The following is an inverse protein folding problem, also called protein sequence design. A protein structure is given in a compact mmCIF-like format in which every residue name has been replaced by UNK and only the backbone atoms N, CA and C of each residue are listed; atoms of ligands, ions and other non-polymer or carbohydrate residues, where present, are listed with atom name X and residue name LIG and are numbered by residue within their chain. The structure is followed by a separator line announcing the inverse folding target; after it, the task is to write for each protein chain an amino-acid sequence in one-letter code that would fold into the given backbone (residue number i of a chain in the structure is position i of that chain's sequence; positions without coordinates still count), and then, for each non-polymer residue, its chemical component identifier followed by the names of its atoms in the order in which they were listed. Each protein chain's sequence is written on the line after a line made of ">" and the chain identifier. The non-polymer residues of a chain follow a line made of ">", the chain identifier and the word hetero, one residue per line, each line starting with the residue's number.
data_IF_769969507512
#
_entry.id   IF_769969507512
#
_cell.length_a   1.000
_cell.length_b   1.000
_cell.length_c   1.000
_cell.angle_alpha   90.00
_cell.angle_beta   90.00
_cell.angle_gamma   90.00
#
_symmetry.space_group_name_H-M   'P 1'
#
loop_
_entity.id
_entity.type
_entity.pdbx_description
1 polymer ?
#
# COMPACT_ATOMS: atom_id res chain seq x y z
N UNK A 1 -16.36 -17.19 -10.49
CA UNK A 1 -16.64 -16.22 -9.19
C UNK A 1 -17.15 -16.77 -7.88
N UNK A 2 -18.18 -17.63 -7.27
CA UNK A 2 -18.01 -18.32 -6.21
C UNK A 2 -16.71 -19.58 -5.87
N UNK A 3 -16.28 -19.86 -6.45
CA UNK A 3 -15.06 -21.03 -6.40
C UNK A 3 -13.83 -20.02 -6.29
N UNK A 4 -13.88 -18.89 -6.94
CA UNK A 4 -13.07 -17.94 -7.20
C UNK A 4 -12.54 -16.86 -5.57
N UNK A 5 -13.89 -16.75 -5.32
CA UNK A 5 -14.23 -16.11 -3.88
C UNK A 5 -13.51 -17.28 -2.69
N UNK A 6 -14.12 -18.54 -3.03
CA UNK A 6 -13.81 -19.65 -2.13
C UNK A 6 -12.24 -19.82 -1.61
N UNK A 7 -11.88 -19.64 -3.34
CA UNK A 7 -10.38 -20.16 -2.99
C UNK A 7 -9.54 -18.69 -2.80
N UNK A 8 -9.70 -17.81 -2.87
CA UNK A 8 -9.28 -16.32 -2.53
C UNK A 8 -9.59 -16.41 -0.47
N UNK A 9 -10.80 -17.26 -0.27
CA UNK A 9 -10.58 -17.01 1.53
C UNK A 9 -9.72 -17.66 1.86
N UNK A 10 -9.63 -19.38 1.11
CA UNK A 10 -8.82 -20.15 1.91
C UNK A 10 -6.93 -19.74 1.92
N UNK A 11 -7.12 -19.11 0.76
CA UNK A 11 -5.43 -18.56 0.54
C UNK A 11 -5.03 -17.23 1.82
N UNK A 12 -6.43 -16.15 1.27
CA UNK A 12 -6.18 -15.70 2.75
C UNK A 12 -5.88 -15.81 3.74
N UNK A 13 -7.13 -17.22 4.71
CA UNK A 13 -6.01 -17.97 6.07
C UNK A 13 -5.31 -18.14 5.66
N UNK A 14 -4.48 -18.89 5.01
CA UNK A 14 -3.20 -19.29 4.92
C UNK A 14 -2.02 -18.33 5.20
N UNK A 15 -2.23 -17.49 4.32
CA UNK A 15 -1.70 -16.06 4.30
C UNK A 15 -1.52 -15.18 5.59
N UNK A 16 -2.50 -15.53 6.37
CA UNK A 16 -2.83 -14.82 7.92
C UNK A 16 -1.98 -15.54 8.70
N UNK A 17 -1.87 -16.99 8.66
CA UNK A 17 -1.16 -17.93 9.41
C UNK A 17 0.46 -17.89 8.92
N UNK A 18 0.74 -17.71 7.79
CA UNK A 18 2.35 -17.50 7.89
C UNK A 18 2.51 -16.30 8.21
N UNK A 19 1.97 -15.02 8.11
CA UNK A 19 2.25 -13.63 8.56
C UNK A 19 2.43 -13.98 10.31
N UNK A 20 1.75 -14.49 10.91
CA UNK A 20 1.46 -14.16 12.30
C UNK A 20 2.52 -15.25 13.14
N UNK A 21 2.93 -16.64 12.14
CA UNK A 21 3.60 -17.46 12.10
C UNK A 21 5.65 -17.08 12.49
N UNK A 22 5.51 -15.53 11.15
CA UNK A 22 6.64 -15.55 10.84
C UNK A 22 7.00 -13.41 10.79
N UNK A 23 6.66 -13.05 11.93
CA UNK A 23 6.76 -11.40 12.19
C UNK A 23 7.89 -11.13 11.48
N UNK A 24 7.76 -9.96 11.17
CA UNK A 24 9.06 -9.26 10.36
C UNK A 24 9.78 -8.19 11.56
N UNK A 25 10.80 -8.41 11.13
CA UNK A 25 11.72 -7.69 12.29
C UNK A 25 11.42 -6.24 12.25
N UNK A 26 11.90 -5.80 13.43
CA UNK A 26 11.36 -4.30 13.67
C UNK A 26 12.75 -3.34 12.82
N UNK A 27 12.38 -2.56 12.62
CA UNK A 27 13.71 -1.76 12.49
C UNK A 27 13.65 -0.16 12.86
N UNK A 28 15.19 -0.23 13.68
CA UNK A 28 15.36 1.01 14.76
C UNK A 28 15.09 2.50 14.28
N UNK A 29 15.04 3.42 14.56
CA UNK A 29 15.23 4.76 14.02
C UNK A 29 16.42 5.36 13.55
N UNK A 30 16.47 5.88 12.97
CA UNK A 30 17.99 6.52 12.36
C UNK A 30 17.65 7.25 13.32
N UNK A 31 19.07 7.75 13.47
CA UNK A 31 19.74 8.79 15.04
C UNK A 31 19.40 9.91 14.72
N UNK A 32 18.69 10.54 13.63
CA UNK A 32 19.11 11.73 13.47
C UNK A 32 17.02 12.24 13.06
N UNK A 33 16.48 10.94 13.69
CA UNK A 33 15.07 11.05 13.28
C UNK A 33 13.82 10.34 14.11
N UNK A 34 13.60 10.81 15.22
CA UNK A 34 13.54 9.84 16.22
C UNK A 34 11.25 9.56 15.66
N UNK A 35 11.26 9.76 14.47
CA UNK A 35 9.46 9.73 14.12
C UNK A 35 9.07 8.34 13.95
N UNK A 36 8.09 7.72 13.96
CA UNK A 36 7.46 6.36 13.94
C UNK A 36 5.89 6.83 13.53
N UNK A 37 5.62 6.11 12.32
CA UNK A 37 3.86 5.97 12.24
C UNK A 37 3.32 4.81 11.94
N UNK A 38 1.91 4.44 12.09
CA UNK A 38 1.61 2.97 12.51
C UNK A 38 0.36 3.30 11.27
N UNK A 39 -0.06 2.53 10.66
CA UNK A 39 -0.79 2.18 9.64
C UNK A 39 -1.79 0.67 10.12
N UNK A 40 -2.89 0.63 10.11
CA UNK A 40 -3.96 -0.59 10.07
C UNK A 40 -4.18 -0.87 8.75
N UNK A 41 -3.67 -2.01 8.49
CA UNK A 41 -4.66 -2.80 7.51
C UNK A 41 -5.86 -3.49 8.10
N UNK A 42 -6.76 -2.92 7.82
CA UNK A 42 -7.92 -3.84 8.42
C UNK A 42 -8.69 -4.40 7.19
N UNK A 43 -9.10 -5.74 7.43
CA UNK A 43 -9.67 -7.19 6.76
C UNK A 43 -11.02 -7.08 7.20
N UNK A 44 -11.85 -7.46 6.65
CA UNK A 44 -13.07 -8.01 7.07
C UNK A 44 -13.19 -9.26 5.67
N UNK A 45 -14.35 -10.16 6.17
CA UNK A 45 -15.11 -11.10 5.16
C UNK A 45 -16.30 -10.09 5.28
N UNK A 46 -16.97 -9.84 4.06
CA UNK A 46 -18.03 -9.53 4.20
C UNK A 46 -19.08 -10.71 3.42
N UNK A 47 -19.82 -10.97 4.22
CA UNK A 47 -21.11 -12.29 4.23
C UNK A 47 -21.51 -12.02 2.58
N UNK A 48 -21.84 -13.46 1.99
CA UNK A 48 -22.67 -13.36 0.21
C UNK A 48 -24.30 -13.97 1.13
N UNK A 49 -25.18 -13.42 0.63
CA UNK A 49 -26.74 -13.24 0.52
C UNK A 49 -26.66 -15.02 0.81
N UNK A 50 -27.10 -15.57 0.22
CA UNK A 50 -26.86 -17.14 0.12
C UNK A 50 -26.70 -17.13 1.27
N UNK A 51 -25.72 -17.04 2.18
CA UNK A 51 -24.92 -17.73 3.52
C UNK A 51 -24.74 -16.78 4.44
N UNK A 52 -25.41 -16.01 4.56
CA UNK A 52 -26.21 -14.76 5.51
C UNK A 52 -25.75 -15.75 6.92
N UNK A 53 -25.46 -14.94 7.87
CA UNK A 53 -25.44 -16.15 9.28
C UNK A 53 -26.58 -15.62 9.87
N UNK A 54 -27.27 -16.64 9.96
CA UNK A 54 -28.66 -15.94 11.14
C UNK A 54 -28.24 -15.68 12.33
N UNK A 55 -28.70 -14.41 12.39
CA UNK A 55 -29.24 -13.39 13.45
C UNK A 55 -29.35 -14.07 14.51
N UNK A 56 -28.66 -14.80 15.14
CA UNK A 56 -29.09 -15.63 16.44
C UNK A 56 -29.46 -13.89 17.44
N UNK A 57 -30.93 -13.81 17.78
CA UNK A 57 -31.22 -12.73 18.64
C UNK A 57 -30.30 -12.98 20.22
N UNK A 58 -29.37 -12.46 20.62
CA UNK A 58 -28.88 -13.07 21.77
C UNK A 58 -30.23 -12.34 22.75
N UNK A 59 -30.97 -13.22 23.63
CA UNK A 59 -31.67 -13.01 24.49
C UNK A 59 -30.94 -11.82 25.53
N UNK A 60 -31.33 -10.62 25.36
CA UNK A 60 -30.89 -9.25 26.04
C UNK A 60 -31.56 -9.44 27.32
N UNK A 61 -32.71 -10.22 27.26
CA UNK A 61 -33.70 -9.99 28.58
C UNK A 61 -33.79 -11.53 28.95
N UNK A 62 -33.34 -11.79 29.96
CA UNK A 62 -33.41 -12.88 31.11
C UNK A 62 -32.03 -13.33 31.93
N UNK A 63 -30.55 -12.64 32.22
CA UNK A 63 -30.29 -13.25 33.35
C UNK A 63 -30.09 -12.11 34.10
N UNK A 64 -30.26 -11.18 34.75
CA UNK A 64 -30.03 -10.60 35.56
C UNK A 64 -31.16 -10.45 36.95
N UNK A 65 -32.10 -11.25 37.13
CA UNK A 65 -32.88 -11.69 38.16
C UNK A 65 -32.93 -13.12 38.37
N UNK A 66 -32.14 -13.78 38.85
CA UNK A 66 -32.25 -15.21 39.50
C UNK A 66 -30.54 -15.17 40.47
N UNK A 67 -29.69 -14.34 41.15
CA UNK A 67 -29.03 -14.65 41.84
C UNK A 67 -29.70 -14.41 43.77
N UNK A 68 -30.87 -14.80 44.00
CA UNK A 68 -30.60 -14.39 45.41
C UNK A 68 -30.37 -15.73 46.44
N UNK A 69 -29.02 -15.23 46.95
CA UNK A 69 -28.93 -15.90 48.21
C UNK A 69 -28.80 -16.99 48.00
N UNK A 70 -27.35 -17.96 48.43
CA UNK A 70 -27.23 -19.48 49.40
C UNK A 70 -25.59 -18.65 50.07
N UNK A 71 -25.55 -18.35 51.44
CA UNK A 71 -24.79 -18.27 52.36
C UNK A 71 -23.86 -19.56 52.06
N UNK A 72 -22.79 -19.80 51.89
CA UNK A 72 -21.44 -20.30 51.73
C UNK A 72 -20.34 -20.19 52.94
N UNK A 73 -20.07 -20.67 54.54
CA UNK A 73 -19.53 -20.73 55.16
C UNK A 73 -18.03 -20.48 54.81
N UNK A 74 -16.70 -19.66 54.61
CA UNK A 74 -15.50 -19.95 54.33
C UNK A 74 -14.53 -20.44 55.14
N UNK A 75 -13.90 -22.01 54.06
CA UNK A 75 -13.32 -22.43 54.76
C UNK A 75 -11.69 -22.31 54.09
N UNK A 76 -10.65 -22.20 54.81
CA UNK A 76 -9.77 -21.54 53.81
C UNK A 76 -8.79 -22.44 53.03
N UNK A 77 -9.22 -23.62 52.86
CA UNK A 77 -7.86 -24.57 52.86
C UNK A 77 -8.26 -25.24 51.42
N UNK A 78 -9.42 -24.84 50.92
CA UNK A 78 -9.45 -25.77 49.67
C UNK A 78 -9.34 -24.76 48.16
N UNK A 79 -8.57 -23.59 48.61
CA UNK A 79 -8.69 -22.63 47.78
C UNK A 79 -7.34 -23.17 46.61
N UNK A 80 -6.45 -23.48 47.33
CA UNK A 80 -5.16 -24.10 46.31
C UNK A 80 -5.37 -24.81 45.66
N UNK A 81 -6.28 -26.08 46.22
CA UNK A 81 -6.11 -27.45 45.05
C UNK A 81 -7.11 -27.07 43.50
N UNK A 82 -8.21 -26.19 43.58
CA UNK A 82 -8.82 -25.69 42.57
C UNK A 82 -8.17 -24.65 41.74
N UNK A 83 -7.05 -24.21 42.35
CA UNK A 83 -6.22 -22.74 41.36
C UNK A 83 -5.38 -23.49 40.40
N UNK A 84 -5.02 -24.74 40.78
CA UNK A 84 -4.00 -25.65 40.28
C UNK A 84 -4.88 -26.62 38.78
N UNK A 85 -6.02 -26.62 38.17
CA UNK A 85 -6.81 -26.76 37.34
C UNK A 85 -7.46 -25.80 36.59
N UNK A 86 -7.35 -24.17 36.40
CA UNK A 86 -7.81 -23.66 35.80
C UNK A 86 -6.50 -23.15 34.68
N UNK A 87 -5.84 -24.35 34.23
CA UNK A 87 -5.31 -23.95 33.29
C UNK A 87 -5.83 -22.98 32.23
N UNK A 88 -5.50 -21.88 31.96
CA UNK A 88 -5.82 -20.84 30.83
C UNK A 88 -6.03 -21.58 29.67
N UNK A 89 -6.57 -22.39 28.95
CA UNK A 89 -6.74 -22.67 27.70
C UNK A 89 -6.49 -21.16 26.84
N UNK A 90 -5.33 -20.71 26.27
CA UNK A 90 -5.13 -19.76 25.88
C UNK A 90 -5.14 -20.21 24.38
N UNK A 91 -5.95 -20.40 23.44
CA UNK A 91 -6.62 -20.69 22.17
C UNK A 91 -5.01 -19.93 21.32
N UNK A 92 -4.86 -21.29 21.21
CA UNK A 92 -3.25 -21.04 19.73
C UNK A 92 -4.32 -19.75 18.74
N UNK A 93 -3.50 -18.70 18.22
CA UNK A 93 -4.04 -17.71 17.46
C UNK A 93 -4.44 -18.72 15.98
N UNK A 94 -3.49 -19.54 15.95
CA UNK A 94 -4.54 -20.51 14.86
C UNK A 94 -5.45 -21.35 15.19
N UNK A 95 -5.84 -21.48 15.97
CA UNK A 95 -7.11 -22.33 16.56
C UNK A 95 -8.20 -21.30 16.21
N UNK A 96 -7.94 -20.28 16.91
CA UNK A 96 -8.82 -18.81 16.38
C UNK A 96 -9.34 -18.69 14.68
N UNK A 97 -8.37 -18.45 13.89
CA UNK A 97 -8.41 -18.67 12.83
C UNK A 97 -9.06 -19.85 11.87
N UNK A 98 -8.46 -20.56 12.89
CA UNK A 98 -9.51 -22.43 11.74
C UNK A 98 -10.73 -21.47 12.19
N UNK A 99 -11.23 -21.24 13.57
CA UNK A 99 -12.65 -21.42 14.05
C UNK A 99 -13.79 -20.17 13.28
N UNK A 100 -12.26 -19.07 12.76
CA UNK A 100 -12.92 -18.09 11.78
C UNK A 100 -13.26 -18.24 10.95
N UNK A 101 -12.59 -19.48 10.17
CA UNK A 101 -12.75 -19.36 8.44
C UNK A 101 -13.33 -20.67 8.43
N UNK A 102 -13.80 -21.79 9.37
CA UNK A 102 -14.87 -22.71 9.31
C UNK A 102 -16.34 -21.92 9.17
N UNK A 103 -16.15 -20.74 9.44
CA UNK A 103 -17.79 -20.63 9.46
C UNK A 103 -18.27 -20.40 8.26
N UNK A 104 -19.64 -20.69 7.95
CA UNK A 104 -20.02 -20.74 6.46
C UNK A 104 -20.06 -19.45 6.07
N UNK A 105 -20.76 -18.76 6.75
CA UNK A 105 -20.80 -17.43 5.75
C UNK A 105 -19.36 -16.76 5.33
N UNK A 106 -17.92 -17.20 6.02
CA UNK A 106 -16.61 -16.72 6.05
C UNK A 106 -16.22 -17.52 4.36
N UNK A 107 -16.51 -19.08 4.57
CA UNK A 107 -16.38 -19.29 3.90
C UNK A 107 -16.66 -18.97 2.21
N UNK A 108 -18.20 -18.86 1.96
CA UNK A 108 -18.76 -17.52 0.84
C UNK A 108 -18.62 -16.44 0.75
N UNK A 109 -18.14 -15.95 1.84
CA UNK A 109 -18.11 -14.30 1.63
C UNK A 109 -16.65 -13.73 0.93
N UNK A 110 -16.77 -12.58 0.52
CA UNK A 110 -15.74 -11.75 -0.29
C UNK A 110 -14.77 -10.67 0.60
N UNK A 111 -13.59 -11.21 0.95
CA UNK A 111 -12.82 -10.52 1.31
C UNK A 111 -12.27 -9.05 1.12
N UNK A 112 -12.43 -8.37 1.82
CA UNK A 112 -12.36 -6.97 1.82
C UNK A 112 -11.49 -6.44 2.02
N UNK A 113 -10.77 -5.13 2.13
CA UNK A 113 -9.33 -4.19 2.55
C UNK A 113 -10.20 -2.89 3.65
N UNK A 114 -10.22 -2.26 4.51
CA UNK A 114 -10.73 -0.83 4.44
C UNK A 114 -9.51 0.20 3.97
N UNK A 115 -10.02 1.31 2.90
CA UNK A 115 -9.12 2.04 2.74
C UNK A 115 -10.01 3.91 3.39
N UNK A 116 -8.90 4.72 3.76
CA UNK A 116 -9.66 6.32 3.82
C UNK A 116 -9.28 7.25 2.69
N UNK A 117 -10.13 8.33 2.11
CA UNK A 117 -9.85 8.74 1.39
C UNK A 117 -9.72 10.43 2.28
N UNK A 118 -8.31 10.54 2.59
CA UNK A 118 -7.70 11.70 3.48
C UNK A 118 -8.68 13.12 2.93
N UNK A 119 -8.97 13.77 4.18
CA UNK A 119 -9.53 15.11 4.37
C UNK A 119 -9.08 16.29 3.81
N UNK A 120 -9.20 17.17 2.85
CA UNK A 120 -8.65 18.31 2.07
C UNK A 120 -8.12 18.97 3.34
N UNK A 121 -6.96 19.77 3.03
CA UNK A 121 -6.36 20.49 4.20
C UNK A 121 -5.25 21.22 3.17
N UNK A 122 -5.62 22.83 3.48
CA UNK A 122 -4.73 23.72 2.90
C UNK A 122 -3.26 23.75 3.26
N UNK A 123 -2.25 23.50 2.56
CA UNK A 123 -0.74 22.49 3.11
C UNK A 123 -1.03 21.62 3.50
N UNK A 124 -1.26 21.01 3.13
CA UNK A 124 -1.30 19.02 3.45
C UNK A 124 -0.74 18.61 1.74
N UNK A 125 0.48 17.80 1.96
CA UNK A 125 0.45 17.34 0.22
C UNK A 125 0.06 16.22 -0.17
N UNK A 126 -0.80 15.70 1.30
CA UNK A 126 -1.47 14.41 1.05
C UNK A 126 -3.05 14.99 0.81
N UNK A 127 -3.37 15.59 0.49
CA UNK A 127 -5.04 16.45 0.69
C UNK A 127 -5.68 15.45 -0.65
N UNK A 128 -6.35 14.47 0.24
CA UNK A 128 -7.64 13.95 -0.23
C UNK A 128 -6.91 12.67 -0.93
N UNK A 129 -5.41 11.77 -0.77
CA UNK A 129 -5.01 10.74 -1.11
C UNK A 129 -5.69 9.55 -0.43
N UNK A 130 -5.54 8.38 -1.19
CA UNK A 130 -6.03 7.15 -1.00
C UNK A 130 -5.03 6.65 0.59
N UNK A 131 -5.09 6.52 1.67
CA UNK A 131 -4.41 5.67 2.62
C UNK A 131 -5.29 4.59 3.34
N UNK A 132 -4.16 4.25 4.21
CA UNK A 132 -5.07 2.98 5.02
C UNK A 132 -4.98 4.34 6.67
N UNK A 133 -6.04 3.41 7.11
CA UNK A 133 -6.43 4.45 8.70
C UNK A 133 -5.02 4.59 9.71
N UNK A 134 -4.57 5.29 10.37
CA UNK A 134 -3.03 5.39 11.22
C UNK A 134 -2.46 6.95 11.05
N UNK A 135 -1.66 7.18 11.98
CA UNK A 135 -0.61 8.38 12.15
C UNK A 135 0.54 8.14 13.13
N UNK A 136 0.64 9.12 13.50
CA UNK A 136 2.27 9.37 14.16
C UNK A 136 2.17 8.82 15.37
N UNK A 137 3.34 8.10 16.06
CA UNK A 137 2.71 7.43 17.20
C UNK A 137 3.46 8.33 17.89
N UNK A 138 2.56 8.47 18.93
CA UNK A 138 2.39 9.12 20.87
C UNK A 138 3.36 8.89 21.64
N UNK A 139 3.43 9.56 22.40
CA UNK A 139 4.80 9.49 23.37
C UNK A 139 3.88 8.69 24.54
N UNK A 140 2.63 8.60 24.53
CA UNK A 140 1.87 7.68 25.37
C UNK A 140 1.97 6.09 24.79
N UNK A 141 2.03 6.41 23.51
CA UNK A 141 1.82 4.81 23.03
C UNK A 141 2.45 3.99 23.34
N UNK A 142 2.50 2.92 23.84
CA UNK A 142 3.31 1.50 24.36
C UNK A 142 4.29 1.05 23.42
N UNK A 143 3.81 0.99 22.18
CA UNK A 143 4.26 0.04 20.90
C UNK A 143 3.82 1.10 19.57
N UNK A 144 4.19 0.49 18.34
CA UNK A 144 4.15 0.84 17.24
C UNK A 144 2.62 0.62 16.80
N UNK A 145 2.25 -0.86 17.46
CA UNK A 145 0.56 -1.89 17.44
C UNK A 145 -0.30 -1.19 17.63
N UNK A 146 -0.16 -0.22 19.03
CA UNK A 146 -0.90 0.65 19.79
C UNK A 146 -1.28 2.05 19.01
N UNK A 147 -0.73 2.34 18.96
CA UNK A 147 -0.58 3.68 17.75
C UNK A 147 -1.59 3.16 16.40
N UNK A 148 -1.29 2.10 15.72
CA UNK A 148 -2.38 1.68 14.81
C UNK A 148 -3.18 1.20 15.03
N UNK A 149 -3.87 0.93 16.73
CA UNK A 149 -5.23 0.09 16.94
C UNK A 149 -5.90 1.81 17.79
N UNK A 150 -5.50 2.96 18.26
CA UNK A 150 -5.87 4.26 18.72
C UNK A 150 -6.27 4.85 17.23
N UNK A 151 -5.31 5.27 15.88
CA UNK A 151 -5.58 5.74 15.04
C UNK A 151 -6.60 5.12 14.28
N UNK A 152 -6.54 3.92 13.94
CA UNK A 152 -8.21 3.23 13.66
C UNK A 152 -9.03 3.80 14.61
N UNK A 153 -9.64 3.73 15.86
CA UNK A 153 -10.55 4.38 16.51
C UNK A 153 -11.17 5.91 16.49
N UNK A 154 -9.65 6.01 16.25
CA UNK A 154 -10.07 7.98 16.35
C UNK A 154 -10.20 8.39 14.66
N UNK A 155 -9.95 8.18 13.71
CA UNK A 155 -9.75 8.49 12.45
C UNK A 155 -11.52 7.74 11.76
N UNK A 156 -11.76 6.31 12.05
CA UNK A 156 -12.51 5.43 11.56
C UNK A 156 -13.49 4.90 12.41
N UNK A 157 -13.29 4.95 13.64
CA UNK A 157 -14.44 4.17 14.98
C UNK A 157 -14.32 3.23 14.89
N UNK A 158 -13.43 2.22 14.08
CA UNK A 158 -13.61 1.13 14.29
C UNK A 158 -12.63 0.06 15.62
N UNK A 159 -13.23 -0.61 16.31
CA UNK A 159 -12.52 -1.01 17.66
C UNK A 159 -11.85 -2.39 16.87
N UNK A 160 -10.37 -1.83 17.12
CA UNK A 160 -9.25 -3.21 16.90
C UNK A 160 -8.79 -3.85 18.20
N UNK A 161 -9.89 -4.10 19.28
CA UNK A 161 -9.60 -4.57 20.62
C UNK A 161 -9.93 -6.18 20.34
N UNK A 162 -9.11 -7.32 20.85
CA UNK A 162 -9.17 -8.62 20.91
C UNK A 162 -11.37 -9.20 21.19
N UNK A 163 -12.23 -7.92 21.09
CA UNK A 163 -13.55 -8.17 21.41
C UNK A 163 -14.27 -7.94 19.81
N UNK A 164 -13.67 -7.61 18.87
CA UNK A 164 -13.56 -7.46 17.57
C UNK A 164 -13.08 -7.58 16.41
N UNK A 165 -11.69 -7.76 16.71
CA UNK A 165 -10.32 -8.24 15.71
C UNK A 165 -9.64 -9.03 16.46
N UNK A 166 -9.24 -10.21 15.23
CA UNK A 166 -8.16 -10.88 15.93
C UNK A 166 -6.74 -10.08 15.17
N UNK A 167 -5.83 -9.83 15.88
CA UNK A 167 -4.20 -9.06 15.51
C UNK A 167 -3.62 -10.07 15.14
N UNK A 168 -3.25 -10.20 13.49
CA UNK A 168 -2.38 -11.08 12.95
C UNK A 168 -0.65 -10.86 12.89
N UNK A 169 -0.61 -9.54 12.90
CA UNK A 169 1.04 -9.25 12.91
C UNK A 169 1.36 -8.32 12.09
N UNK A 170 2.56 -7.52 12.00
CA UNK A 170 3.21 -6.62 11.21
C UNK A 170 3.37 -6.77 9.66
N UNK A 171 3.65 -6.34 8.62
CA UNK A 171 4.08 -5.74 7.58
C UNK A 171 5.81 -5.85 7.16
N UNK A 172 6.30 -5.36 6.44
CA UNK A 172 7.54 -4.95 6.14
C UNK A 172 7.55 -3.04 6.93
N UNK A 173 8.21 -3.09 7.67
CA UNK A 173 8.85 -1.73 7.96
C UNK A 173 9.41 -1.32 7.11
N UNK A 174 9.80 0.35 6.82
CA UNK A 174 10.22 0.81 5.95
C UNK A 174 11.03 2.68 6.56
N UNK A 175 11.84 2.89 6.25
CA UNK A 175 11.94 4.28 6.66
C UNK A 175 11.74 5.19 5.56
N UNK A 176 10.81 5.53 6.06
CA UNK A 176 10.14 7.01 4.97
C UNK A 176 11.25 8.12 4.44
N UNK A 177 11.64 8.59 3.73
CA UNK A 177 12.21 9.46 3.20
C UNK A 177 11.91 10.76 2.57
N UNK A 178 12.51 11.86 2.36
CA UNK A 178 12.16 12.89 1.63
C UNK A 178 11.94 12.48 0.06
N UNK A 179 11.90 13.07 -0.79
CA UNK A 179 11.01 12.60 -2.10
C UNK A 179 12.05 12.16 -3.12
N UNK A 180 13.35 12.29 -2.82
CA UNK A 180 14.41 11.91 -3.08
C UNK A 180 15.71 10.90 -2.23
N UNK A 181 15.11 10.51 -1.18
CA UNK A 181 16.08 9.62 -0.57
C UNK A 181 17.21 10.33 0.28
N UNK A 182 17.04 11.47 0.62
CA UNK A 182 18.36 12.35 1.44
C UNK A 182 17.89 12.19 2.72
N UNK A 183 17.15 12.05 3.43
CA UNK A 183 16.63 12.60 4.64
C UNK A 183 15.83 11.83 5.32
N UNK A 184 15.94 11.10 6.14
CA UNK A 184 14.51 10.15 6.73
C UNK A 184 13.75 10.96 7.46
N UNK A 185 12.20 10.62 7.32
CA UNK A 185 11.10 11.56 8.00
C UNK A 185 10.56 10.79 9.07
N UNK A 186 10.42 9.01 9.05
CA UNK A 186 9.93 8.90 10.04
C UNK A 186 10.14 7.05 9.33
N UNK A 187 9.73 6.18 10.57
CA UNK A 187 9.39 4.79 9.96
C UNK A 187 8.09 4.52 9.68
N UNK A 188 7.66 3.76 8.67
CA UNK A 188 6.08 3.24 8.98
C UNK A 188 6.07 1.86 9.02
N UNK A 189 5.13 1.98 9.90
CA UNK A 189 5.02 0.14 10.53
C UNK A 189 3.17 0.05 10.57
N UNK A 190 3.14 -1.01 9.39
CA UNK A 190 2.35 -1.13 9.30
C UNK A 190 2.11 -2.27 9.88
N UNK A 191 0.70 -3.04 10.01
CA UNK A 191 -0.15 -3.94 11.20
C UNK A 191 -1.10 -4.56 10.45
N UNK A 192 -1.72 -5.74 10.66
CA UNK A 192 -2.85 -6.59 9.94
C UNK A 192 -4.11 -6.54 10.97
N UNK A 193 -5.22 -6.87 10.76
CA UNK A 193 -6.23 -7.16 11.44
C UNK A 193 -7.36 -7.39 10.66
N UNK A 194 -7.80 -8.45 11.43
CA UNK A 194 -8.99 -9.30 10.53
C UNK A 194 -10.19 -9.16 12.17
N UNK A 195 -11.65 -8.43 10.98
CA UNK A 195 -12.49 -8.34 12.04
C UNK A 195 -13.39 -9.88 12.07
N UNK A 196 -14.17 -9.43 12.96
CA UNK A 196 -14.89 -11.13 13.13
C UNK A 196 -16.23 -11.37 12.95
N UNK A 197 -16.95 -10.23 13.09
CA UNK A 197 -18.42 -10.06 12.48
C UNK A 197 -18.73 -9.92 11.25
N UNK A 198 -19.87 -10.37 11.36
CA UNK A 198 -20.41 -10.35 10.11
C UNK A 198 -21.14 -9.13 9.64
N UNK A 199 -21.46 -8.41 10.89
CA UNK A 199 -22.14 -7.23 10.56
C UNK A 199 -21.26 -6.05 10.17
N UNK A 200 -21.71 -4.89 9.11
CA UNK A 200 -20.71 -3.95 8.78
C UNK A 200 -20.32 -3.09 10.00
N UNK A 201 -18.80 -2.84 10.22
CA UNK A 201 -18.61 -2.26 11.28
C UNK A 201 -19.12 -0.95 11.84
N UNK A 202 -20.01 -0.11 12.69
CA UNK A 202 -20.37 0.96 12.69
C UNK A 202 -19.12 1.91 12.56
N UNK A 203 -19.15 3.09 11.75
CA UNK A 203 -17.53 3.72 11.42
C UNK A 203 -18.42 5.05 11.90
N UNK A 204 -17.08 5.98 12.43
CA UNK A 204 -17.49 7.05 13.09
C UNK A 204 -16.57 8.18 12.29
N UNK A 205 -16.01 8.81 11.36
CA UNK A 205 -15.46 9.27 10.70
C UNK A 205 -15.03 10.62 11.48
N UNK A 206 -13.84 11.18 11.53
CA UNK A 206 -13.04 12.29 12.03
C UNK A 206 -13.21 13.10 10.81
N UNK A 207 -14.14 14.20 10.68
CA UNK A 207 -14.35 15.04 9.14
C UNK A 207 -12.67 16.09 9.22
N UNK A 208 -12.28 16.02 10.14
CA UNK A 208 -11.17 16.87 9.56
C UNK A 208 -9.75 16.08 9.13
N UNK A 209 -9.87 14.69 9.26
CA UNK A 209 -8.95 13.96 9.23
C UNK A 209 -9.11 13.08 7.63
N UNK A 210 -10.24 12.18 7.63
CA UNK A 210 -10.93 11.33 7.11
C UNK A 210 -12.12 12.12 6.27
N UNK A 211 -12.01 12.24 5.02
CA UNK A 211 -13.03 12.54 4.42
C UNK A 211 -14.11 11.81 4.22
N UNK A 212 -13.49 10.39 3.82
CA UNK A 212 -14.99 9.47 3.38
C UNK A 212 -13.95 8.05 3.35
N UNK A 213 -14.66 6.67 3.93
CA UNK A 213 -14.70 5.30 4.01
C UNK A 213 -14.91 4.44 2.74
N UNK A 214 -13.60 3.68 2.51
CA UNK A 214 -13.73 2.71 1.33
C UNK A 214 -13.83 1.26 1.49
N UNK A 215 -14.49 0.41 1.73
CA UNK A 215 -14.29 -1.19 1.89
C UNK A 215 -13.99 -1.85 0.13
N UNK A 216 -12.62 -2.52 -0.04
CA UNK A 216 -12.35 -3.29 -1.51
C UNK A 216 -12.49 -4.21 -1.18
N UNK A 217 -12.98 -4.89 -2.01
CA UNK A 217 -12.85 -6.59 -2.26
C UNK A 217 -11.24 -7.08 -3.35
N UNK A 218 -10.67 -7.84 -2.56
CA UNK A 218 -9.60 -8.33 -2.73
C UNK A 218 -9.24 -8.61 -3.91
N UNK A 219 -10.30 -9.06 -4.63
CA UNK A 219 -10.16 -9.73 -6.04
C UNK A 219 -10.22 -8.58 -6.98
N UNK A 220 -10.65 -7.23 -6.29
CA UNK A 220 -10.64 -5.72 -6.94
C UNK A 220 -8.99 -5.43 -6.94
N UNK A 221 -8.28 -5.51 -6.15
CA UNK A 221 -7.07 -5.29 -5.71
C UNK A 221 -5.73 -5.99 -6.93
N UNK A 222 -6.47 -7.46 -6.83
CA UNK A 222 -5.39 -8.33 -7.42
C UNK A 222 -5.99 -8.00 -8.88
N UNK A 223 -7.04 -7.58 -9.76
CA UNK A 223 -7.43 -7.40 -10.87
C UNK A 223 -6.37 -7.01 -11.92
N UNK A 224 -5.86 -7.36 -12.71
CA UNK A 224 -4.98 -6.48 -13.96
C UNK A 224 -5.70 -5.19 -14.62
N UNK A 225 -7.54 -5.85 -14.94
CA UNK A 225 -8.15 -4.58 -15.56
C UNK A 225 -7.87 -3.37 -14.16
N UNK A 226 -7.71 -3.11 -13.10
CA UNK A 226 -7.69 -2.16 -12.47
C UNK A 226 -6.73 -1.22 -12.29
N UNK A 227 -5.70 -1.76 -12.95
CA UNK A 227 -4.14 -1.15 -12.99
C UNK A 227 -3.88 0.10 -13.58
N UNK A 228 -3.84 1.00 -13.15
CA UNK A 228 -3.63 1.73 -13.96
C UNK A 228 -2.34 3.34 -13.49
N UNK A 229 -2.13 4.49 -13.86
CA UNK A 229 -1.44 5.34 -13.50
C UNK A 229 -1.67 6.71 -13.22
N UNK A 230 -1.01 7.07 -12.15
CA UNK A 230 -1.66 8.74 -11.61
C UNK A 230 -0.04 9.68 -12.18
N UNK A 231 -0.35 10.59 -12.02
CA UNK A 231 0.43 11.87 -12.88
C UNK A 231 0.45 13.28 -11.75
N UNK A 232 1.70 12.54 -11.09
CA UNK A 232 2.09 14.17 -9.91
C UNK A 232 3.23 14.80 -10.51
N UNK A 233 3.29 15.99 -10.41
CA UNK A 233 3.94 16.42 -10.77
C UNK A 233 5.27 16.95 -9.62
N UNK A 234 6.56 16.36 -10.15
CA UNK A 234 7.22 16.55 -9.20
C UNK A 234 8.63 17.62 -9.29
N UNK A 235 8.15 18.60 -10.49
CA UNK A 235 8.95 19.93 -10.17
C UNK A 235 9.59 20.62 -8.94
N UNK A 236 8.38 20.80 -8.09
CA UNK A 236 8.59 21.40 -6.62
C UNK A 236 9.93 20.84 -6.13
N UNK A 237 9.52 19.21 -6.25
CA UNK A 237 9.92 18.50 -5.35
C UNK A 237 12.02 18.69 -5.78
N UNK A 238 12.29 18.75 -7.20
CA UNK A 238 13.23 19.32 -7.96
C UNK A 238 13.94 20.32 -7.76
N UNK A 239 13.09 21.42 -7.29
CA UNK A 239 13.60 22.65 -7.34
C UNK A 239 13.93 22.70 -5.86
N UNK A 240 13.12 22.16 -5.00
CA UNK A 240 13.66 22.29 -3.82
C UNK A 240 13.17 23.36 -2.75
N UNK A 241 11.90 23.83 -3.60
CA UNK A 241 11.20 25.31 -3.39
C UNK A 241 9.80 25.03 -3.88
N UNK A 242 8.86 25.64 -3.20
CA UNK A 242 7.33 25.59 -3.75
C UNK A 242 7.41 27.26 -4.87
N UNK A 243 7.78 27.82 -4.63
CA UNK A 243 7.65 28.98 -5.53
C UNK A 243 9.15 29.19 -6.36
N UNK A 244 9.30 29.92 -7.74
CA UNK A 244 10.39 30.85 -7.71
C UNK A 244 10.92 30.38 -9.41
N UNK A 245 11.67 30.92 -10.10
CA UNK A 245 11.48 30.46 -11.71
C UNK A 245 12.56 29.37 -12.04
N UNK A 246 13.05 28.67 -11.06
CA UNK A 246 13.39 27.22 -10.67
C UNK A 246 12.39 26.17 -10.94
N UNK A 247 11.01 26.22 -9.97
CA UNK A 247 10.22 25.18 -10.59
C UNK A 247 9.51 25.50 -11.55
N UNK A 248 9.28 27.12 -12.00
CA UNK A 248 8.73 26.81 -13.32
C UNK A 248 9.25 26.53 -14.23
N UNK A 249 10.29 26.65 -14.58
CA UNK A 249 11.21 26.09 -15.79
C UNK A 249 11.25 24.39 -15.30
N UNK A 250 11.26 23.93 -14.37
CA UNK A 250 11.37 22.43 -13.93
C UNK A 250 10.19 21.68 -14.23
N UNK A 251 9.12 22.71 -13.97
CA UNK A 251 7.59 22.65 -14.31
C UNK A 251 7.30 22.17 -15.92
N UNK A 252 7.96 23.08 -16.43
CA UNK A 252 7.77 23.89 -17.89
C UNK A 252 8.55 22.66 -19.16
N UNK A 253 9.57 22.26 -18.66
CA UNK A 253 10.62 21.49 -19.22
C UNK A 253 10.13 19.97 -18.37
N UNK A 254 9.73 19.47 -17.29
CA UNK A 254 9.60 17.86 -17.03
C UNK A 254 8.10 17.30 -17.35
N UNK A 255 7.44 18.04 -17.12
CA UNK A 255 6.21 17.65 -17.15
C UNK A 255 5.75 16.88 -15.85
N UNK A 256 4.81 16.09 -15.98
CA UNK A 256 4.44 15.38 -14.88
C UNK A 256 5.47 13.95 -15.05
N UNK A 257 5.60 12.92 -13.78
CA UNK A 257 5.56 12.21 -13.64
C UNK A 257 4.66 10.73 -13.60
N UNK A 258 4.77 9.79 -14.72
CA UNK A 258 3.71 8.62 -14.05
C UNK A 258 4.07 7.80 -12.63
N UNK A 259 3.09 7.64 -11.80
CA UNK A 259 3.57 6.72 -10.68
C UNK A 259 2.05 5.14 -11.17
N UNK A 260 2.87 4.18 -11.09
CA UNK A 260 1.69 3.05 -10.85
C UNK A 260 0.25 3.27 -9.83
N UNK A 261 -0.61 3.13 -10.28
CA UNK A 261 -1.50 3.05 -9.25
C UNK A 261 -2.86 1.70 -9.58
N UNK A 262 -3.77 2.02 -8.84
CA UNK A 262 -4.88 0.82 -8.75
C UNK A 262 -6.09 1.51 -8.66
N UNK A 263 -6.89 1.75 -9.71
CA UNK A 263 -8.27 2.21 -9.47
C UNK A 263 -9.30 1.41 -8.55
N UNK A 264 -9.47 1.75 -7.16
CA UNK A 264 -10.36 1.15 -6.22
C UNK A 264 -11.64 1.22 -7.07
N UNK A 265 -12.74 0.25 -6.61
CA UNK A 265 -13.79 -0.16 -6.72
C UNK A 265 -14.59 -0.38 -5.30
N UNK A 266 -14.53 0.61 -5.03
CA UNK A 266 -15.32 0.30 -3.27
C UNK A 266 -16.56 -0.46 -3.66
N UNK A 267 -16.55 -1.40 -3.15
CA UNK A 267 -18.10 -1.76 -2.49
C UNK A 267 -19.20 -0.57 -1.69
N UNK A 268 -19.97 -0.69 -3.15
CA UNK A 268 -21.08 0.78 -3.07
C UNK A 268 -22.01 0.56 -2.44
N UNK A 269 -22.45 -1.36 -1.81
CA UNK A 269 -23.61 -1.87 -1.31
C UNK A 269 -22.92 -2.06 0.25
N UNK A 270 -23.75 -2.38 1.34
CA UNK A 270 -23.44 -3.00 2.69
C UNK A 270 -24.33 -4.58 2.04
N UNK A 271 -24.86 -4.55 1.03
CA UNK A 271 -25.26 -5.85 0.50
C UNK A 271 -24.64 -6.26 -0.61
N UNK A 272 -23.46 -7.58 -0.25
CA UNK A 272 -22.84 -8.03 -1.14
C UNK A 272 -22.14 -7.70 -2.56
N UNK A 273 -20.55 -7.90 -2.20
CA UNK A 273 -20.00 -7.18 -3.80
C UNK A 273 -19.99 -8.28 -4.57
N UNK A 274 -20.00 -9.55 -4.97
CA UNK A 274 -19.83 -10.87 -5.36
C UNK A 274 -21.35 -10.97 -6.88
N UNK A 275 -21.07 -9.87 -7.06
CA UNK A 275 -22.28 -9.65 -8.44
C UNK A 275 -21.31 -9.78 -9.40
N UNK A 276 -21.72 -10.51 -10.45
CA UNK A 276 -20.83 -11.27 -12.26
C UNK A 276 -20.83 -9.54 -13.06
N UNK A 277 -19.60 -9.11 -13.22
CA UNK A 277 -19.44 -8.11 -13.67
C UNK A 277 -19.04 -6.80 -12.96
N UNK A 278 -18.65 -7.48 -11.57
CA UNK A 278 -18.06 -6.06 -10.94
C UNK A 278 -16.97 -5.58 -10.75
N UNK A 279 -15.83 -6.34 -11.07
CA UNK A 279 -14.56 -5.68 -11.68
C UNK A 279 -14.80 -6.24 -13.16
N UNK A 280 -14.25 -5.24 -14.01
CA UNK A 280 -14.12 -5.09 -15.37
C UNK A 280 -13.04 -6.39 -16.24
N UNK A 281 -13.96 -7.19 -17.16
CA UNK A 281 -13.29 -8.37 -17.54
C UNK A 281 -12.47 -8.60 -18.37
N UNK A 282 -12.30 -7.02 -18.90
CA UNK A 282 -11.36 -6.09 -20.03
C UNK A 282 -11.06 -4.86 -19.73
N UNK A 283 -9.78 -4.62 -20.60
CA UNK A 283 -9.61 -3.20 -20.46
C UNK A 283 -10.64 -2.11 -21.11
N UNK A 284 -10.97 -1.22 -20.19
CA UNK A 284 -12.11 -0.42 -20.51
C UNK A 284 -12.14 -0.16 -22.56
N UNK A 285 -13.33 -0.38 -22.87
CA UNK A 285 -14.06 -0.28 -24.26
C UNK A 285 -13.22 0.97 -25.38
N UNK A 286 -12.11 1.04 -25.58
CA UNK A 286 -11.20 1.89 -26.20
C UNK A 286 -11.71 3.00 -26.08
N UNK A 287 -12.11 4.16 -25.47
CA UNK A 287 -12.34 5.78 -25.83
C UNK A 287 -12.37 5.85 -27.12
N UNK A 288 -13.23 6.46 -27.35
CA UNK A 288 -13.45 7.06 -29.01
C UNK A 288 -12.31 7.65 -29.30
N UNK A 289 -11.70 8.22 -30.50
CA UNK A 289 -10.77 9.14 -30.96
C UNK A 289 -10.72 9.93 -30.53
N UNK A 290 -11.71 10.50 -30.35
CA UNK A 290 -12.56 12.27 -29.74
C UNK A 290 -11.82 12.23 -27.96
N UNK A 291 -12.01 11.26 -27.44
CA UNK A 291 -11.60 10.74 -25.83
C UNK A 291 -10.50 10.45 -25.38
N UNK A 292 -9.53 10.03 -26.18
CA UNK A 292 -7.79 9.48 -26.16
C UNK A 292 -7.40 10.98 -26.87
N UNK A 293 -7.93 11.62 -27.51
CA UNK A 293 -7.25 12.89 -27.95
C UNK A 293 -7.64 14.16 -26.13
N UNK A 294 -8.54 13.99 -26.14
CA UNK A 294 -9.31 15.15 -24.98
C UNK A 294 -8.57 14.55 -23.54
N UNK A 295 -8.37 13.44 -23.43
CA UNK A 295 -7.18 12.62 -22.39
C UNK A 295 -6.08 12.56 -22.52
N UNK A 296 -5.23 13.14 -23.66
CA UNK A 296 -3.72 13.73 -23.65
C UNK A 296 -3.83 15.22 -23.49
N UNK A 297 -4.90 16.22 -23.92
CA UNK A 297 -4.87 17.60 -24.09
C UNK A 297 -4.88 17.60 -22.30
N UNK A 298 -6.15 17.12 -21.74
CA UNK A 298 -6.20 17.87 -20.39
C UNK A 298 -6.34 16.78 -18.84
N UNK A 299 -5.79 15.27 -19.26
CA UNK A 299 -5.53 14.53 -18.19
C UNK A 299 -6.84 13.30 -18.53
N UNK A 300 -6.49 12.34 -17.30
CA UNK A 300 -7.42 10.94 -17.37
C UNK A 300 -8.50 11.52 -16.47
N UNK A 301 -8.18 12.96 -15.86
CA UNK A 301 -9.51 13.18 -15.47
C UNK A 301 -10.79 14.05 -16.02
N UNK A 302 -10.39 14.11 -17.23
CA UNK A 302 -11.15 14.78 -17.97
C UNK A 302 -12.37 13.87 -18.72
N UNK A 303 -12.33 13.05 -18.31
CA UNK A 303 -13.93 11.79 -18.86
C UNK A 303 -14.32 11.65 -17.54
N UNK A 304 -14.26 11.82 -16.12
CA UNK A 304 -14.70 11.83 -15.07
C UNK A 304 -15.58 13.12 -14.99
N UNK A 305 -17.20 12.97 -14.55
CA UNK A 305 -17.64 14.17 -14.12
C UNK A 305 -17.27 14.80 -12.42
N UNK A 306 -16.84 15.96 -12.17
CA UNK A 306 -16.03 16.68 -11.12
C UNK A 306 -17.10 15.83 -9.72
N UNK A 307 -18.22 15.58 -9.66
CA UNK A 307 -18.53 14.63 -8.38
C UNK A 307 -17.89 13.50 -8.63
N UNK A 308 -17.43 12.59 -9.70
CA UNK A 308 -16.83 11.21 -9.71
C UNK A 308 -15.13 11.21 -9.20
N UNK A 309 -14.48 11.97 -8.91
CA UNK A 309 -12.83 11.82 -9.25
C UNK A 309 -12.64 10.47 -8.82
N UNK A 310 -11.91 8.95 -9.69
CA UNK A 310 -11.79 7.93 -9.15
C UNK A 310 -11.10 7.64 -8.17
N UNK A 311 -11.27 6.98 -7.42
CA UNK A 311 -10.40 6.53 -6.08
C UNK A 311 -9.16 5.88 -6.73
N UNK A 312 -7.95 6.19 -6.67
CA UNK A 312 -6.71 5.94 -7.11
C UNK A 312 -5.41 5.44 -5.76
N UNK A 313 -5.55 4.14 -5.54
CA UNK A 313 -4.41 4.16 -4.76
C UNK A 313 -3.00 4.10 -5.24
N UNK A 314 -2.06 4.53 -4.92
CA UNK A 314 -0.67 4.92 -5.09
C UNK A 314 0.34 5.69 -4.22
N UNK A 315 1.49 5.18 -4.64
CA UNK A 315 2.92 5.79 -3.64
C UNK A 315 2.96 4.90 -2.45
N UNK A 316 3.11 5.18 -1.02
CA UNK A 316 3.25 4.55 -0.13
C UNK A 316 2.54 3.82 0.25
N UNK A 317 1.15 4.49 0.15
CA UNK A 317 -0.10 3.13 0.91
C UNK A 317 0.01 1.60 -0.56
N UNK A 318 0.07 2.28 -1.36
CA UNK A 318 0.55 1.17 -2.48
C UNK A 318 1.45 0.24 -2.51
N UNK A 319 2.57 0.96 -1.66
CA UNK A 319 3.67 0.15 -1.63
C UNK A 319 3.25 -0.79 -0.37
N UNK A 320 2.15 -0.40 0.27
CA UNK A 320 2.16 -1.56 1.89
C UNK A 320 1.40 -2.67 1.33
N UNK A 321 0.14 -2.37 0.18
CA UNK A 321 -0.59 -3.20 -0.31
C UNK A 321 -0.12 -4.14 -1.43
N UNK A 322 0.73 -3.50 -2.02
CA UNK A 322 1.51 -4.80 -2.93
C UNK A 322 2.35 -5.38 -1.69
N UNK A 323 2.82 -4.98 -0.98
CA UNK A 323 3.59 -6.17 0.22
C UNK A 323 2.60 -7.18 0.87
N UNK A 324 1.32 -6.79 0.79
CA UNK A 324 0.47 -7.90 1.21
C UNK A 324 -0.13 -8.15 0.10
N UNK A 325 -0.32 -7.98 -0.96
CA UNK A 325 -0.73 -8.40 -2.34
C UNK A 325 -0.04 -9.91 -2.40
N UNK A 326 1.31 -9.26 -2.80
CA UNK A 326 2.79 -10.54 -2.90
C UNK A 326 2.41 -11.87 -2.19
N UNK A 327 1.70 -11.66 -0.88
CA UNK A 327 1.81 -13.22 -0.41
C UNK A 327 0.37 -13.85 -0.77
N UNK A 328 -1.22 -13.24 -1.54
CA UNK A 328 -1.63 -13.85 -2.36
C UNK A 328 -1.08 -14.07 -3.70
N UNK A 329 -1.74 -15.76 -4.07
CA UNK A 329 -1.70 -16.30 -5.16
C UNK A 329 -2.11 -15.26 -6.58
N UNK A 330 -1.56 -15.01 -7.45
CA UNK A 330 -0.54 -15.70 -8.04
C UNK A 330 0.76 -15.10 -7.61
N UNK A 331 1.21 -14.21 -7.11
CA UNK A 331 2.58 -13.76 -6.33
C UNK A 331 2.70 -12.85 -7.75
N UNK A 332 2.06 -11.81 -8.61
CA UNK A 332 2.04 -10.99 -9.29
C UNK A 332 2.42 -9.74 -9.09
N UNK A 333 1.51 -9.73 -7.78
CA UNK A 333 1.67 -8.29 -7.36
C UNK A 333 2.51 -7.05 -8.02
N UNK A 334 4.09 -7.38 -7.83
CA UNK A 334 4.62 -6.40 -8.55
C UNK A 334 5.24 -6.24 -9.90
N UNK A 335 5.17 -7.36 -10.46
CA UNK A 335 5.21 -7.92 -12.36
C UNK A 335 4.31 -7.17 -12.79
N UNK A 336 3.00 -6.55 -12.58
CA UNK A 336 2.03 -5.84 -13.00
C UNK A 336 2.37 -4.71 -12.27
N UNK A 337 3.39 -3.99 -11.58
CA UNK A 337 4.43 -2.89 -11.43
C UNK A 337 4.92 -2.06 -12.82
N UNK A 338 4.93 -1.22 -13.01
CA UNK A 338 5.70 -0.09 -13.65
C UNK A 338 6.57 0.70 -12.76
N UNK A 339 8.04 0.75 -13.51
CA UNK A 339 8.61 1.45 -13.29
C UNK A 339 8.55 3.02 -13.58
N UNK A 340 8.55 4.11 -12.56
CA UNK A 340 7.88 5.63 -13.15
C UNK A 340 8.71 6.28 -13.92
N UNK A 341 7.88 6.74 -15.03
CA UNK A 341 8.66 7.63 -16.12
C UNK A 341 7.81 8.80 -16.64
N UNK A 342 8.76 10.08 -16.95
CA UNK A 342 8.01 11.34 -17.47
C UNK A 342 6.78 11.03 -18.76
N UNK A 343 6.27 11.97 -18.32
CA UNK A 343 5.41 12.08 -19.75
C UNK A 343 5.77 12.40 -21.02
N UNK A 344 7.07 13.47 -20.55
CA UNK A 344 8.07 13.57 -22.34
C UNK A 344 8.58 12.67 -22.95
N UNK A 345 8.59 12.41 -24.06
CA UNK A 345 9.20 11.74 -24.70
C UNK A 345 10.24 11.73 -24.62
N UNK A 346 11.51 12.45 -24.86
CA UNK A 346 12.64 12.52 -24.79
C UNK A 346 13.28 12.55 -23.39
N UNK A 347 12.78 12.65 -22.54
CA UNK A 347 13.14 12.67 -21.08
C UNK A 347 13.20 10.92 -20.61
N UNK A 348 11.54 10.50 -21.26
CA UNK A 348 11.07 8.93 -21.34
C UNK A 348 12.32 7.95 -21.92
N UNK A 349 12.75 8.62 -23.15
CA UNK A 349 13.65 7.83 -23.84
C UNK A 349 15.09 7.88 -23.24
N UNK A 350 15.57 8.41 -23.03
CA UNK A 350 16.63 8.79 -21.90
C UNK A 350 16.53 7.80 -21.02
N UNK A 351 15.50 8.00 -19.74
CA UNK A 351 15.47 7.13 -19.18
C UNK A 351 15.34 5.60 -19.51
N UNK A 352 14.53 5.28 -20.33
CA UNK A 352 14.36 3.87 -20.68
C UNK A 352 15.57 2.95 -21.50
N UNK A 353 16.88 4.21 -22.06
CA UNK A 353 17.72 3.48 -22.41
C UNK A 353 18.90 3.66 -21.37
N UNK A 354 19.01 4.22 -20.12
CA UNK A 354 19.62 4.35 -19.41
C UNK A 354 19.21 3.97 -18.03
N UNK A 355 18.16 3.30 -18.00
CA UNK A 355 17.62 2.14 -17.09
C UNK A 355 17.39 0.42 -17.67
N UNK A 356 17.66 0.63 -19.06
CA UNK A 356 17.73 -0.91 -19.44
C UNK A 356 18.80 -2.04 -19.01
N UNK A 357 19.58 -1.56 -18.78
CA UNK A 357 20.45 -2.96 -17.81
C UNK A 357 19.92 -3.21 -16.93
N UNK A 358 19.47 -1.76 -16.14
CA UNK A 358 18.81 -1.82 -14.50
C UNK A 358 17.91 -2.95 -14.57
N UNK A 359 16.75 -2.44 -15.56
CA UNK A 359 15.69 -3.75 -15.09
C UNK A 359 15.52 -4.47 -16.02
N UNK A 360 16.90 -5.10 -17.04
CA UNK A 360 17.03 -6.32 -17.30
C UNK A 360 17.45 -6.92 -16.19
N UNK A 361 18.43 -6.85 -15.43
CA UNK A 361 18.66 -7.31 -14.46
C UNK A 361 17.61 -7.11 -13.07
N UNK A 362 16.85 -6.56 -12.66
CA UNK A 362 16.07 -6.94 -11.80
C UNK A 362 15.06 -7.70 -11.84
N UNK A 363 14.35 -7.65 -13.27
CA UNK A 363 13.45 -8.79 -13.50
C UNK A 363 13.96 -10.59 -13.42
N UNK A 364 15.22 -10.13 -14.04
CA UNK A 364 15.44 -11.58 -13.76
C UNK A 364 16.21 -12.30 -12.19
N UNK A 365 16.61 -10.64 -11.23
CA UNK A 365 16.47 -11.29 -9.86
C UNK A 365 14.92 -11.85 -9.17
N UNK A 366 13.82 -11.25 -9.96
CA UNK A 366 12.37 -11.45 -9.70
C UNK A 366 11.87 -12.64 -10.43
N UNK A 367 11.90 -12.96 -11.09
CA UNK A 367 11.86 -14.35 -11.60
C UNK A 367 12.56 -15.57 -11.45
N UNK A 368 14.07 -15.39 -10.38
CA UNK A 368 14.82 -16.61 -9.58
C UNK A 368 14.03 -16.54 -8.45
N UNK A 369 13.55 -15.52 -7.86
CA UNK A 369 13.05 -15.24 -6.20
C UNK A 369 12.04 -16.22 -6.47
N UNK A 370 10.47 -16.03 -7.51
CA UNK A 370 9.46 -17.06 -7.74
C UNK A 370 10.30 -18.22 -7.72
N UNK A 371 10.94 -18.63 -8.36
CA UNK A 371 11.02 -19.83 -8.33
C UNK A 371 11.46 -20.49 -7.44
N UNK A 372 12.11 -19.89 -6.26
CA UNK A 372 12.69 -20.23 -5.21
C UNK A 372 11.71 -20.53 -3.93
N UNK A 373 10.79 -19.44 -3.79
CA UNK A 373 9.20 -19.67 -2.97
C UNK A 373 8.40 -20.37 -3.64
N UNK A 374 8.10 -20.58 -4.91
CA UNK A 374 7.41 -22.13 -5.24
C UNK A 374 7.75 -23.50 -5.34
N UNK A 375 9.28 -23.65 -4.74
CA UNK A 375 9.89 -24.65 -4.32
C UNK A 375 10.04 -25.25 -2.95
N UNK A 376 9.81 -23.86 -2.02
CA UNK A 376 10.02 -24.42 -0.69
C UNK A 376 8.74 -24.45 -0.17
N UNK A 377 7.78 -24.19 -0.82
CA UNK A 377 6.18 -24.43 -0.54
C UNK A 377 5.85 -25.91 -0.49
N UNK A 378 6.82 -27.11 -1.50
CA UNK A 378 6.85 -27.92 -1.45
C UNK A 378 7.63 -29.07 -0.94
N UNK A 379 8.78 -28.61 -0.34
CA UNK A 379 9.87 -28.96 0.78
C UNK A 379 9.95 -28.57 1.87
N UNK A 380 9.41 -29.48 2.64
CA UNK A 380 9.20 -29.22 4.45
C UNK A 380 10.89 -28.55 4.70
N UNK A 381 10.85 -27.41 5.61
CA UNK A 381 12.06 -26.38 5.75
C UNK A 381 13.15 -27.39 6.22
N UNK A 382 14.15 -27.39 5.63
CA UNK A 382 15.61 -27.98 6.62
C UNK A 382 16.33 -26.68 6.82
N UNK A 383 16.78 -26.71 8.02
CA UNK A 383 17.45 -25.36 8.67
C UNK A 383 19.24 -25.17 7.92
N UNK A 384 19.44 -23.98 7.81
CA UNK A 384 21.02 -23.67 7.53
C UNK A 384 21.59 -22.10 8.35
N UNK A 385 22.68 -22.06 8.47
CA UNK A 385 23.47 -21.93 9.58
C UNK A 385 23.51 -20.49 9.50
N UNK A 386 23.68 -20.49 11.13
CA UNK A 386 23.97 -18.84 11.27
C UNK A 386 25.04 -18.25 11.42
N UNK A 387 25.23 -17.12 10.58
CA UNK A 387 26.56 -16.32 10.35
C UNK A 387 26.13 -14.69 10.86
N UNK A 388 27.31 -14.37 11.40
CA UNK A 388 27.21 -13.59 12.73
C UNK A 388 26.65 -12.02 12.02
N UNK A 389 25.30 -11.66 12.89
CA UNK A 389 24.61 -9.88 12.14
C UNK A 389 25.64 -9.01 12.58
N UNK A 390 26.23 -8.58 11.56
CA UNK A 390 26.63 -6.91 11.13
C UNK A 390 25.47 -6.14 11.66
N UNK A 391 25.15 -5.16 12.24
CA UNK A 391 24.18 -3.87 12.23
C UNK A 391 23.86 -3.46 10.46
N UNK A 392 23.08 -4.08 9.68
CA UNK A 392 22.40 -3.57 8.95
C UNK A 392 21.41 -2.53 8.85
N UNK A 393 21.40 -1.21 7.79
CA UNK A 393 20.93 -0.10 7.59
C UNK A 393 19.50 -0.33 6.72
N UNK A 394 18.61 -0.15 7.33
CA UNK A 394 17.33 -0.24 7.10
C UNK A 394 16.83 0.11 5.54
N UNK A 395 15.24 -0.27 4.65
CA UNK A 395 15.15 -0.04 3.40
C UNK A 395 14.94 1.36 3.54
N UNK A 396 15.21 2.20 2.97
CA UNK A 396 14.60 3.60 2.68
C UNK A 396 13.63 3.92 1.11
N UNK A 397 12.40 4.47 1.99
CA UNK A 397 11.14 4.88 0.92
C UNK A 397 11.13 6.50 0.85
N UNK A 398 10.90 7.25 -0.56
CA UNK A 398 10.90 8.44 -0.72
C UNK A 398 9.29 8.56 0.03
N UNK A 399 8.61 9.32 0.66
CA UNK A 399 7.14 10.36 0.90
C UNK A 399 6.61 9.27 0.41
N UNK A 400 6.65 9.78 -1.56
CA UNK A 400 5.45 9.64 -2.60
C UNK A 400 5.49 8.27 -2.93
N UNK A 401 6.23 7.11 -2.30
CA UNK A 401 6.61 5.90 -2.54
C UNK A 401 7.95 5.35 -3.20
N UNK A 402 8.49 6.72 -3.33
CA UNK A 402 9.59 6.60 -4.60
C UNK A 402 10.98 6.36 -3.34
N UNK A 403 11.57 5.47 -3.00
CA UNK A 403 12.65 5.24 -2.67
C UNK A 403 13.86 4.70 -3.38
N UNK A 404 14.78 4.78 -2.59
CA UNK A 404 16.56 4.94 -3.16
C UNK A 404 16.84 4.22 -1.89
N UNK A 405 17.31 3.29 -1.53
CA UNK A 405 18.27 2.61 -0.65
C UNK A 405 19.92 2.94 -1.19
N UNK A 406 20.57 3.72 -0.76
CA UNK A 406 22.02 3.51 -0.67
C UNK A 406 22.82 2.63 0.06
N UNK A 407 23.33 1.64 -0.21
CA UNK A 407 24.72 0.28 0.10
C UNK A 407 23.79 -0.75 0.92
N UNK A 408 22.94 -1.66 0.04
CA UNK A 408 23.05 -3.13 0.69
C UNK A 408 23.69 -4.35 0.43
N UNK A 409 23.99 -4.95 1.26
CA UNK A 409 25.07 -6.21 1.22
C UNK A 409 24.56 -7.12 0.80
N UNK A 410 25.31 -8.12 0.19
CA UNK A 410 24.45 -9.47 -0.60
C UNK A 410 24.50 -10.53 -0.30
N UNK A 411 24.00 -10.28 1.61
CA UNK A 411 23.26 -11.46 2.47
C UNK A 411 21.92 -11.49 2.95
N UNK A 412 21.56 -9.86 3.82
CA UNK A 412 20.13 -9.68 3.58
C UNK A 412 19.19 -9.11 2.92
N UNK A 413 20.06 -9.26 1.52
CA UNK A 413 19.38 -9.16 0.01
C UNK A 413 18.22 -10.15 -0.04
N UNK A 414 18.87 -11.31 0.14
CA UNK A 414 18.00 -12.74 -0.03
C UNK A 414 16.97 -12.63 0.51
N UNK A 415 17.13 -12.66 1.79
CA UNK A 415 16.12 -12.64 3.26
C UNK A 415 15.38 -11.56 3.09
N UNK A 416 15.24 -10.61 2.61
CA UNK A 416 14.36 -9.29 2.44
C UNK A 416 13.21 -9.26 1.25
N UNK A 417 14.08 -9.91 0.29
CA UNK A 417 13.06 -10.37 -1.30
C UNK A 417 12.68 -11.56 -1.17
N UNK A 418 12.53 -13.09 -0.17
CA UNK A 418 12.18 -13.71 0.44
C UNK A 418 11.05 -13.48 1.24
N UNK A 419 10.76 -12.44 1.52
CA UNK A 419 9.55 -11.74 2.93
C UNK A 419 9.46 -10.57 2.54
N UNK A 420 8.77 -10.22 1.22
CA UNK A 420 7.58 -8.95 0.96
C UNK A 420 8.02 -8.31 0.85
N UNK A 421 9.50 -7.17 0.80
CA UNK A 421 9.51 -5.84 0.66
C UNK A 421 9.63 -5.61 -0.88
N UNK A 422 9.17 -5.98 -1.54
CA UNK A 422 9.61 -6.65 -3.24
C UNK A 422 9.53 -5.30 -3.94
N UNK A 423 8.11 -4.44 -3.80
CA UNK A 423 8.49 -2.81 -4.17
C UNK A 423 9.87 -1.84 -3.97
N UNK A 424 10.07 -1.93 -2.67
CA UNK A 424 11.45 -1.22 -2.36
C UNK A 424 12.60 -1.86 -2.96
N UNK A 425 12.69 -3.24 -3.09
CA UNK A 425 13.85 -3.64 -3.78
C UNK A 425 13.76 -3.71 -5.57
N UNK A 426 12.53 -3.37 -5.79
CA UNK A 426 12.61 -2.99 -7.40
C UNK A 426 12.76 -1.17 -8.09
N UNK A 427 12.47 -0.65 -6.63
CA UNK A 427 13.09 0.81 -7.24
C UNK A 427 14.55 1.30 -6.63
N UNK A 428 14.96 0.40 -5.98
CA UNK A 428 16.20 0.19 -5.37
C UNK A 428 17.45 1.04 -6.15
N UNK A 429 17.92 2.07 -6.00
CA UNK A 429 18.56 2.46 -7.23
C UNK A 429 18.44 2.87 -8.75
N UNK A 430 16.88 3.02 -8.62
CA UNK A 430 15.77 3.69 -9.79
C UNK A 430 16.84 5.36 -10.47
N UNK A 431 15.70 5.90 -9.16
CA UNK A 431 15.92 7.36 -8.96
C UNK A 431 17.70 8.32 -8.95
N UNK A 432 18.97 7.74 -8.90
CA UNK A 432 19.86 7.74 -9.38
C UNK A 432 19.84 8.24 -11.06
N UNK A 433 19.26 6.75 -11.44
CA UNK A 433 19.07 6.89 -12.92
C UNK A 433 17.94 7.60 -13.30
N UNK A 434 17.16 7.94 -12.75
CA UNK A 434 16.35 9.16 -13.41
C UNK A 434 16.79 10.51 -13.06
N UNK A 435 17.63 10.63 -12.09
CA UNK A 435 18.15 12.10 -12.34
C UNK A 435 19.51 12.48 -12.98
N UNK A 436 19.56 11.80 -13.63
CA UNK A 436 20.93 11.07 -14.88
C UNK A 436 20.25 11.53 -15.88
N UNK A 437 19.18 10.88 -16.15
CA UNK A 437 18.30 10.84 -17.60
C UNK A 437 17.96 12.01 -17.53
N UNK A 438 17.21 12.87 -16.55
CA UNK A 438 16.58 14.07 -16.29
C UNK A 438 17.89 15.19 -16.88
N UNK A 439 18.85 14.79 -16.31
CA UNK A 439 20.08 15.65 -16.53
C UNK A 439 20.80 15.62 -18.28
N UNK A 440 20.75 14.69 -18.44
CA UNK A 440 20.69 14.56 -19.88
C UNK A 440 20.08 15.65 -20.96
N UNK A 441 18.83 14.86 -20.62
CA UNK A 441 17.34 15.41 -21.42
C UNK A 441 17.86 16.89 -21.28
N UNK A 442 17.76 17.74 -20.05
CA UNK A 442 17.97 18.82 -20.24
C UNK A 442 18.44 19.52 -21.03
N UNK A 443 19.94 18.57 -20.54
CA UNK A 443 21.52 19.28 -21.45
C UNK A 443 20.99 19.59 -22.72
N UNK A 444 20.75 17.88 -23.28
CA UNK A 444 20.15 18.13 -24.78
C UNK A 444 19.33 19.11 -24.87
N UNK A 445 18.08 19.32 -24.30
CA UNK A 445 17.27 20.63 -24.99
C UNK A 445 17.64 22.22 -24.77
N UNK A 446 18.74 22.18 -23.77
CA UNK A 446 19.31 23.60 -23.88
C UNK A 446 20.29 23.36 -25.12
N UNK A 447 21.59 22.49 -25.25
CA UNK A 447 21.98 22.90 -26.69
C UNK A 447 21.29 22.92 -27.63
N UNK A 448 20.24 21.75 -27.80
CA UNK A 448 19.33 22.18 -29.30
C UNK A 448 19.10 23.66 -29.40
N UNK A 449 18.00 24.56 -28.39
CA UNK A 449 17.72 25.89 -28.15
C UNK A 449 18.92 26.58 -28.82
N UNK A 450 20.18 25.92 -28.15
CA UNK A 450 21.48 27.18 -28.34
C UNK A 450 21.91 27.05 -29.69
N UNK A 451 21.79 26.15 -30.59
CA UNK A 451 22.01 26.26 -32.02
C UNK A 451 21.05 26.54 -33.01
N UNK A 452 19.64 26.20 -32.71
CA UNK A 452 18.88 26.65 -33.37
C UNK A 452 18.42 28.20 -33.12
N UNK A 453 19.28 28.92 -31.94
CA UNK A 453 19.21 30.25 -31.84
C UNK A 453 20.61 30.48 -32.19
N UNK A 454 21.60 30.18 -32.40
CA UNK A 454 22.57 30.60 -33.15
C UNK A 454 22.64 30.58 -34.42
N UNK A 455 21.50 29.12 -35.33
CA UNK A 455 21.22 29.48 -36.63
C UNK A 455 20.02 30.42 -37.26
N UNK A 456 19.18 30.57 -36.60
CA UNK A 456 18.06 32.05 -36.63
C UNK A 456 18.76 33.33 -36.57
N UNK A 457 20.05 33.35 -35.38
CA UNK A 457 20.99 34.96 -35.65
C UNK A 457 21.35 34.94 -36.79
N UNK A 458 22.13 33.64 -37.24
CA UNK A 458 22.75 33.55 -38.42
C UNK A 458 22.17 34.30 -39.60
N UNK A 459 20.62 33.56 -39.70
CA UNK A 459 19.81 33.94 -40.57
C UNK A 459 19.17 35.42 -40.67
N UNK A 460 18.99 35.55 -39.32
CA UNK A 460 18.60 37.07 -38.86
C UNK A 460 19.67 38.25 -39.54
N UNK A 461 21.32 37.83 -39.39
CA UNK A 461 21.95 38.81 -39.69
C UNK A 461 22.49 38.60 -40.94
N UNK A 462 22.25 37.46 -41.78
CA UNK A 462 22.64 37.56 -43.37
C UNK A 462 21.55 37.94 -43.81
N UNK A 463 20.51 38.38 -43.50
CA UNK A 463 19.12 38.80 -44.61
C UNK A 463 19.91 40.09 -45.42
N UNK A 464 19.90 39.92 -46.24
CA UNK A 464 19.88 41.11 -47.12
C UNK A 464 18.84 42.47 -46.66
N UNK A 465 19.17 43.95 -46.66
CA UNK A 465 18.64 44.71 -46.37
C UNK A 465 17.97 45.07 -48.29
N UNK A 466 16.77 44.36 -48.70
CA UNK A 466 16.60 44.55 -49.94
C UNK A 466 15.91 46.28 -49.36
N UNK A 467 17.11 47.00 -50.00
CA UNK A 467 17.09 48.53 -50.69
C UNK A 467 15.99 48.98 -51.13
N UNK A 468 15.37 49.71 -50.44
CA UNK A 468 14.19 50.58 -51.14
C UNK A 468 14.92 51.78 -51.37
N UNK A 469 14.93 51.80 -52.91
CA UNK A 469 15.39 52.90 -53.84
C UNK A 469 14.07 53.36 -54.40
#
# INVERSE_FOLDING_TARGET
>A
METETKELVAQLKDVLLDLAANPYPEIACPPNVPKRASVALILRVQPNYDHWPVVQERNIHSQTAKRRRSSVTSNPENTQRRRASIAEHKFSLKDILDAFFSQDWVQHGDPELLFIKRATRVGDKWTGHVALPGGKRDPEDADDQVTAVREAMEEVGIDLSYAHAISIGNLPQRIVTTSWGKVPLMVLCPYVYLLTSSEYPAQRLQPTEVASTHWVPLRALLAPSLRTYEYADVSARLAKSEFGIKRWFLSTMLSQMMFAAIHLLPSSSTYCTSISGFVPDGPAPNAPFMGKVKEVLNGPEANYPARQQPLLLWGLTLGVISDFLEHIPPHNALELWTYPTFTNWDVRFAMWAMSYHYRKRKAREMSSTAHLNANKVDEGIVDSPTEKATAEEPGEVGIAGLGVGRNWGKAGREKLMVRGAAVNSMLEGYYPIVRRAVAVALLGRVTVASLVGIWLWKKLVTAPEDGND
#
